data_IF_552835176904
#
_entry.id   IF_552835176904
#
_cell.length_a   1.000
_cell.length_b   1.000
_cell.length_c   1.000
_cell.angle_alpha   90.00
_cell.angle_beta   90.00
_cell.angle_gamma   90.00
#
_symmetry.space_group_name_H-M   'P 1'
#
loop_
_entity.id
_entity.type
_entity.pdbx_description
1 polymer ?
#
# COMPACT_ATOMS: atom_id res chain seq x y z
N UNK A 1 14.32 2.53 -14.82
CA UNK A 1 12.89 2.11 -13.94
C UNK A 1 12.24 3.13 -13.77
N UNK A 2 11.07 3.46 -14.77
CA UNK A 2 10.57 4.71 -14.36
C UNK A 2 10.21 5.18 -13.05
N UNK A 3 10.42 5.95 -11.96
CA UNK A 3 9.99 5.74 -10.42
C UNK A 3 8.73 6.36 -10.70
N UNK A 4 7.90 5.15 -9.70
CA UNK A 4 6.65 4.85 -9.73
C UNK A 4 6.13 6.25 -8.80
N UNK A 5 5.42 7.70 -9.94
CA UNK A 5 5.25 8.45 -9.79
C UNK A 5 3.59 8.38 -8.65
N UNK A 6 4.18 9.23 -7.13
CA UNK A 6 3.04 9.23 -6.62
C UNK A 6 1.94 10.11 -7.03
N UNK A 7 0.74 9.41 -7.56
CA UNK A 7 -0.55 10.27 -8.29
C UNK A 7 -2.17 10.20 -7.33
N UNK A 8 -1.66 10.24 -5.83
CA UNK A 8 -3.10 10.19 -5.32
C UNK A 8 -2.78 11.99 -4.90
N UNK A 9 -2.10 12.74 -4.94
CA UNK A 9 -2.28 13.91 -4.76
C UNK A 9 -3.26 15.02 -5.37
N UNK A 10 -2.79 14.41 -6.83
CA UNK A 10 -3.87 15.26 -7.41
C UNK A 10 -4.92 14.33 -8.51
N UNK A 11 -5.93 15.17 -9.44
CA UNK A 11 -6.74 14.42 -9.80
C UNK A 11 -8.46 13.91 -8.98
N UNK A 12 -9.15 13.71 -9.91
CA UNK A 12 -10.21 12.93 -8.96
C UNK A 12 -10.38 11.11 -9.37
N UNK A 13 -11.56 10.94 -8.37
CA UNK A 13 -12.22 9.37 -9.33
C UNK A 13 -10.76 8.18 -8.23
N UNK A 14 -10.90 7.21 -9.05
CA UNK A 14 -10.36 6.14 -8.39
C UNK A 14 -8.67 6.53 -9.02
N UNK A 15 -7.85 6.38 -7.66
CA UNK A 15 -6.16 6.81 -8.00
C UNK A 15 -5.46 5.43 -7.27
N UNK A 16 -4.62 5.06 -7.96
CA UNK A 16 -3.79 3.76 -6.98
C UNK A 16 -1.97 4.04 -7.45
N UNK A 17 -1.74 3.96 -6.13
CA UNK A 17 -0.25 3.45 -6.44
C UNK A 17 0.24 1.93 -5.73
N UNK A 18 0.80 1.59 -6.24
CA UNK A 18 1.36 0.40 -5.93
C UNK A 18 2.97 0.21 -5.54
N UNK A 19 3.21 -0.32 -4.86
CA UNK A 19 4.34 -0.94 -4.21
C UNK A 19 5.08 -2.00 -4.69
N UNK A 20 6.30 -2.48 -4.53
CA UNK A 20 6.90 -3.76 -4.43
C UNK A 20 7.40 -3.65 -3.03
N UNK A 21 7.06 -4.68 -2.30
CA UNK A 21 7.82 -4.92 -1.12
C UNK A 21 8.97 -6.60 -1.27
N UNK A 22 9.94 -6.69 -1.29
CA UNK A 22 10.86 -7.99 -1.25
C UNK A 22 10.66 -8.17 0.69
N UNK A 23 10.47 -9.77 0.79
CA UNK A 23 11.01 -10.28 1.73
C UNK A 23 12.62 -10.22 2.20
N UNK A 24 12.90 -10.28 3.14
CA UNK A 24 14.59 -10.55 3.45
C UNK A 24 15.20 -12.00 3.04
N UNK A 25 14.24 -12.71 2.98
CA UNK A 25 14.30 -14.13 2.80
C UNK A 25 12.49 -14.80 2.46
N UNK A 26 12.79 -15.96 1.14
CA UNK A 26 11.64 -16.60 0.74
C UNK A 26 10.84 -17.52 1.62
N UNK A 27 9.42 -16.91 1.87
CA UNK A 27 9.00 -18.37 3.15
C UNK A 27 8.61 -19.76 2.28
N UNK A 28 8.62 -20.74 2.89
CA UNK A 28 8.44 -21.83 2.54
C UNK A 28 6.48 -22.18 1.86
N UNK A 29 5.80 -21.48 2.65
CA UNK A 29 4.61 -21.48 2.14
C UNK A 29 4.02 -20.27 1.79
N UNK A 30 3.00 -20.09 1.60
CA UNK A 30 2.73 -18.51 1.11
C UNK A 30 2.34 -17.72 2.60
N UNK A 31 2.85 -16.42 2.89
CA UNK A 31 2.36 -16.08 4.43
C UNK A 31 1.22 -15.43 4.36
N UNK A 32 0.89 -15.08 5.56
CA UNK A 32 -0.16 -14.09 5.87
C UNK A 32 0.79 -12.70 6.00
N UNK A 33 -0.39 -12.15 5.01
CA UNK A 33 0.51 -10.42 5.24
C UNK A 33 -0.38 -9.35 5.62
N UNK A 34 -0.31 -9.02 7.25
CA UNK A 34 -0.87 -7.59 7.40
C UNK A 34 -0.29 -6.48 7.23
N UNK A 35 -1.07 -5.11 6.71
CA UNK A 35 -0.79 -3.79 6.44
C UNK A 35 -1.51 -3.09 7.77
N UNK A 36 -0.55 -1.74 8.39
CA UNK A 36 -1.63 -1.07 8.59
C UNK A 36 -0.98 0.13 8.69
N UNK A 37 -2.12 1.23 8.51
CA UNK A 37 -1.88 2.97 8.25
C UNK A 37 -0.97 2.82 9.29
N UNK A 38 -0.05 3.57 9.30
CA UNK A 38 0.96 4.56 10.46
C UNK A 38 0.86 5.39 10.56
N UNK A 39 0.65 6.04 9.11
CA UNK A 39 0.30 8.50 9.14
C UNK A 39 -0.41 8.55 7.61
N UNK A 40 -1.20 9.56 7.45
CA UNK A 40 -1.16 10.09 6.37
C UNK A 40 -1.72 11.44 6.55
N UNK A 41 -0.88 12.24 5.65
CA UNK A 41 -0.78 13.52 5.57
C UNK A 41 -1.90 13.78 3.95
N UNK A 42 -2.66 14.57 4.29
CA UNK A 42 -3.91 14.95 3.21
C UNK A 42 -4.09 16.44 3.70
N UNK A 43 -4.80 17.11 2.01
CA UNK A 43 -5.56 18.16 2.18
C UNK A 43 -6.68 18.53 3.15
N UNK A 44 -6.78 19.99 3.60
CA UNK A 44 -7.64 20.07 4.89
C UNK A 44 -9.03 20.35 4.04
N UNK A 45 -9.47 20.24 2.65
CA UNK A 45 -10.73 20.86 2.44
C UNK A 45 -11.87 19.73 1.53
N UNK A 46 -11.04 18.41 1.23
CA UNK A 46 -11.69 17.46 1.16
C UNK A 46 -11.56 16.11 1.49
N UNK A 47 -12.73 15.13 2.38
CA UNK A 47 -12.98 14.37 2.98
C UNK A 47 -11.40 13.14 2.96
N UNK A 48 -11.06 12.62 3.53
CA UNK A 48 -10.10 11.63 3.97
C UNK A 48 -10.83 10.40 3.30
N UNK A 49 -9.93 9.95 2.43
CA UNK A 49 -10.22 8.45 1.97
C UNK A 49 -9.14 7.78 1.31
N UNK A 50 -9.39 6.86 2.30
CA UNK A 50 -7.78 5.62 1.90
C UNK A 50 -7.92 4.68 2.39
N UNK A 51 -7.34 3.82 1.75
CA UNK A 51 -7.20 2.07 1.87
C UNK A 51 -5.82 1.86 1.65
N UNK A 52 -5.08 0.84 2.58
CA UNK A 52 -4.12 0.39 2.45
C UNK A 52 -3.92 -1.17 1.92
N UNK A 53 -3.75 -1.60 1.58
CA UNK A 53 -3.85 -3.53 1.13
C UNK A 53 -2.52 -3.95 1.15
N UNK A 54 -2.34 -4.96 1.73
CA UNK A 54 -1.35 -6.01 0.67
C UNK A 54 -2.23 -6.62 -0.58
N UNK A 55 -1.48 -6.91 -1.60
CA UNK A 55 -1.80 -7.39 -2.41
C UNK A 55 -0.97 -8.85 -3.84
N UNK A 56 -1.04 -9.56 -4.32
CA UNK A 56 -0.09 -10.08 -5.37
C UNK A 56 0.84 -10.94 -3.98
N UNK A 57 0.73 -11.49 -2.80
CA UNK A 57 1.61 -12.26 -1.47
C UNK A 57 2.18 -13.47 -2.77
N UNK A 58 3.15 -13.23 -2.66
CA UNK A 58 4.46 -14.66 -3.10
C UNK A 58 4.98 -14.85 -1.54
N UNK A 59 5.91 -15.97 -2.31
CA UNK A 59 6.87 -16.68 -1.03
C UNK A 59 8.31 -15.77 -1.27
N UNK A 60 8.47 -14.83 -2.28
CA UNK A 60 9.97 -13.19 -2.08
C UNK A 60 9.31 -12.05 -1.93
N UNK A 61 7.68 -11.99 -1.60
CA UNK A 61 7.46 -10.43 -1.38
C UNK A 61 6.01 -9.94 -1.66
N UNK A 62 5.09 -8.96 -1.92
CA UNK A 62 4.35 -8.95 -1.90
C UNK A 62 3.91 -7.68 -2.85
N UNK A 63 2.80 -6.99 -3.21
CA UNK A 63 2.68 -5.35 -3.72
C UNK A 63 2.09 -5.14 -1.93
N UNK A 64 2.16 -3.42 -2.01
CA UNK A 64 1.41 -3.00 -1.58
C UNK A 64 0.74 -1.84 -1.85
N UNK A 65 -0.45 -1.74 -1.86
CA UNK A 65 -1.49 -0.84 -2.78
C UNK A 65 -1.92 -0.09 -1.93
N UNK A 66 -1.69 1.18 -2.48
CA UNK A 66 -2.32 2.60 -1.63
C UNK A 66 -3.21 3.03 -2.34
N UNK A 67 -5.00 3.24 -2.30
CA UNK A 67 -6.04 3.70 -2.96
C UNK A 67 -6.70 4.63 -2.94
N UNK A 68 -7.04 5.49 -3.05
CA UNK A 68 -8.25 6.92 -3.02
C UNK A 68 -9.10 7.17 -3.60
N UNK A 69 -9.94 7.90 -3.58
CA UNK A 69 -11.17 8.20 -4.62
C UNK A 69 -11.73 9.40 -4.78
N UNK A 70 -12.48 9.92 -5.06
CA UNK A 70 -13.31 11.22 -5.45
C UNK A 70 -12.42 12.20 -5.53
N UNK A 71 -12.64 13.19 -4.89
CA UNK A 71 -11.70 14.62 -4.66
C UNK A 71 -10.69 14.46 -3.78
N UNK A 72 -10.64 13.20 -3.26
CA UNK A 72 -9.57 13.45 -1.70
C UNK A 72 -8.02 13.52 -2.57
N UNK A 73 -7.14 14.42 -1.69
CA UNK A 73 -5.86 14.38 -2.12
C UNK A 73 -4.70 14.00 -0.69
N UNK A 74 -3.99 13.17 -1.48
CA UNK A 74 -3.04 12.43 -0.18
C UNK A 74 -1.64 12.96 -0.49
N UNK A 75 -1.17 13.93 0.28
CA UNK A 75 0.10 14.02 -0.11
C UNK A 75 1.53 12.62 0.47
N UNK A 76 0.92 12.44 1.44
CA UNK A 76 1.92 11.03 1.81
C UNK A 76 1.01 10.05 2.75
N UNK A 77 2.03 8.86 2.29
CA UNK A 77 1.05 7.63 3.41
C UNK A 77 2.19 7.26 4.07
N UNK A 78 1.93 6.74 5.80
CA UNK A 78 3.29 6.04 6.04
C UNK A 78 2.04 4.91 6.64
N UNK A 79 2.91 3.08 6.25
CA UNK A 79 2.27 2.06 6.81
C UNK A 79 3.32 1.27 7.04
N UNK A 80 2.65 0.62 8.28
CA UNK A 80 3.76 -0.76 8.35
C UNK A 80 2.92 -2.11 8.15
N UNK A 81 3.93 -2.71 7.70
CA UNK A 81 3.49 -4.32 7.47
C UNK A 81 3.79 -5.28 8.48
N UNK A 82 3.51 -6.89 8.32
CA UNK A 82 4.14 -7.74 8.71
C UNK A 82 3.60 -9.10 8.25
N UNK A 83 4.71 -9.95 8.17
CA UNK A 83 4.79 -11.17 7.68
C UNK A 83 4.35 -12.49 8.69
N UNK A 84 3.18 -13.45 8.17
CA UNK A 84 3.48 -14.64 9.21
C UNK A 84 3.54 -15.71 8.10
N UNK A 85 4.72 -16.61 8.51
CA UNK A 85 4.87 -17.86 7.59
C UNK A 85 3.78 -18.61 8.21
N UNK A 86 3.11 -19.26 7.45
CA UNK A 86 1.97 -20.54 7.86
C UNK A 86 3.19 -21.65 7.80
N UNK A 87 3.12 -22.57 9.21
CA UNK A 87 3.68 -23.52 8.96
C UNK A 87 2.66 -25.17 8.89
N UNK A 88 1.54 -25.34 8.11
CA UNK A 88 0.91 -25.38 8.03
C UNK A 88 1.08 -26.98 7.20
#
# INVERSE_FOLDING_TARGET
MNPKLWNLQTGTGLRQFVTHVYFEEPYQNLPTVTVSLTGLNTDKLFNQRIVVKPINITLTGFDLEFTTWADSQVYSVWSNWTAFGNNA
#
